data_IF_711478842621
#
_entry.id   IF_711478842621
#
_cell.length_a   1.000
_cell.length_b   1.000
_cell.length_c   1.000
_cell.angle_alpha   90.00
_cell.angle_beta   90.00
_cell.angle_gamma   90.00
#
_symmetry.space_group_name_H-M   'P 1'
#
loop_
_entity.id
_entity.type
_entity.pdbx_description
1 polymer ?
#
# COMPACT_ATOMS: atom_id res chain seq x y z
N UNK A 1 23.77 -2.62 3.12
CA UNK A 1 24.50 -3.65 4.33
C UNK A 1 23.90 -4.83 2.73
N UNK A 2 24.77 -5.53 1.98
CA UNK A 2 24.37 -6.80 1.64
C UNK A 2 24.07 -7.99 2.40
N UNK A 3 23.03 -8.12 2.48
CA UNK A 3 22.32 -9.06 2.82
C UNK A 3 22.45 -10.26 2.05
N UNK A 4 23.27 -10.87 2.82
CA UNK A 4 22.91 -12.51 1.67
C UNK A 4 22.39 -13.97 2.27
N UNK A 5 22.82 -14.86 2.15
CA UNK A 5 21.67 -16.09 3.27
C UNK A 5 21.88 -15.70 4.32
N UNK A 6 22.34 -15.72 4.74
CA UNK A 6 22.85 -15.56 6.26
C UNK A 6 22.36 -14.62 7.31
N UNK A 7 21.21 -13.36 6.34
CA UNK A 7 20.83 -12.64 6.87
C UNK A 7 18.92 -13.07 7.45
N UNK A 8 19.19 -12.56 9.13
CA UNK A 8 17.76 -12.80 9.08
C UNK A 8 16.95 -11.58 8.87
N UNK A 9 15.96 -11.82 7.52
CA UNK A 9 15.10 -10.81 7.56
C UNK A 9 13.62 -11.55 8.07
N UNK A 10 13.55 -10.40 8.77
CA UNK A 10 12.10 -11.34 9.86
C UNK A 10 11.05 -10.69 8.83
N UNK A 11 10.65 -9.82 8.25
CA UNK A 11 9.74 -9.29 7.33
C UNK A 11 8.18 -9.44 8.25
N UNK A 12 8.45 -8.89 9.40
CA UNK A 12 7.47 -8.97 10.07
C UNK A 12 6.04 -7.67 9.94
N UNK A 13 6.88 -6.29 9.54
CA UNK A 13 6.27 -5.02 9.01
C UNK A 13 6.33 -5.02 7.65
N UNK A 14 7.55 -5.32 6.84
CA UNK A 14 7.43 -5.34 5.27
C UNK A 14 8.27 -6.89 5.29
N UNK A 15 6.54 -7.33 4.65
CA UNK A 15 5.01 -7.06 4.32
C UNK A 15 4.22 -7.89 5.21
N UNK A 16 4.63 -8.65 6.48
CA UNK A 16 3.59 -9.48 6.88
C UNK A 16 2.59 -8.21 7.58
N UNK A 17 2.92 -6.94 8.00
CA UNK A 17 1.57 -6.19 8.29
C UNK A 17 0.61 -6.49 6.90
N UNK A 18 0.98 -5.92 6.09
CA UNK A 18 0.05 -6.41 4.65
C UNK A 18 -0.36 -7.64 4.41
N UNK A 19 0.35 -8.49 4.54
CA UNK A 19 -0.58 -9.73 4.43
C UNK A 19 -1.30 -10.13 5.38
N UNK A 20 -0.93 -9.75 6.61
CA UNK A 20 -2.21 -9.74 7.76
C UNK A 20 -3.77 -9.28 7.53
N UNK A 21 -3.27 -7.95 6.82
CA UNK A 21 -4.47 -6.82 6.93
C UNK A 21 -5.29 -7.80 5.56
N UNK A 22 -4.66 -8.23 4.57
CA UNK A 22 -5.40 -9.10 3.46
C UNK A 22 -5.90 -10.31 4.00
N UNK A 23 -5.23 -10.83 5.05
CA UNK A 23 -6.06 -11.99 5.33
C UNK A 23 -7.20 -11.78 6.57
N UNK A 24 -6.67 -10.56 6.83
CA UNK A 24 -8.44 -10.42 7.80
C UNK A 24 -9.34 -9.87 7.22
N UNK A 25 -9.09 -9.27 5.94
CA UNK A 25 -10.30 -8.83 4.92
C UNK A 25 -10.78 -9.79 4.31
N UNK A 26 -9.95 -10.84 3.72
CA UNK A 26 -10.72 -11.78 3.41
C UNK A 26 -11.71 -12.35 3.81
N UNK A 27 -11.37 -12.91 5.75
CA UNK A 27 -11.96 -13.97 6.40
C UNK A 27 -13.42 -12.64 6.67
N UNK A 28 -13.34 -11.46 6.91
CA UNK A 28 -14.64 -10.24 7.10
C UNK A 28 -15.24 -10.35 5.76
N UNK A 29 -14.88 -10.14 5.06
CA UNK A 29 -15.48 -9.49 3.60
C UNK A 29 -16.39 -11.01 3.48
N UNK A 30 -15.46 -12.42 3.37
CA UNK A 30 -16.39 -13.55 2.68
C UNK A 30 -17.65 -13.90 3.49
N UNK A 31 -18.30 -13.12 4.62
CA UNK A 31 -19.09 -13.32 4.85
C UNK A 31 -20.28 -12.53 4.10
N UNK A 32 -20.25 -11.42 3.41
CA UNK A 32 -21.15 -10.88 2.28
C UNK A 32 -21.35 -10.91 1.31
N UNK A 33 -22.05 -10.73 0.42
CA UNK A 33 -22.02 -10.89 -1.46
C UNK A 33 -22.16 -9.54 -1.64
N UNK A 34 -21.31 -9.46 -2.52
CA UNK A 34 -21.03 -8.15 -2.91
C UNK A 34 -21.01 -8.48 -4.92
N UNK A 35 -21.51 -6.89 -5.75
CA UNK A 35 -21.65 -6.78 -7.00
C UNK A 35 -20.60 -7.05 -8.14
N UNK A 36 -19.46 -7.48 -7.31
CA UNK A 36 -17.99 -7.58 -8.24
C UNK A 36 -17.27 -8.36 -7.29
N UNK A 37 -16.84 -9.30 -8.22
CA UNK A 37 -15.68 -9.92 -7.81
C UNK A 37 -14.32 -8.76 -6.94
N UNK A 38 -14.24 -9.92 -5.76
CA UNK A 38 -13.18 -8.89 -5.30
C UNK A 38 -11.69 -10.28 -4.92
N UNK A 39 -10.51 -10.07 -5.44
CA UNK A 39 -9.49 -10.75 -5.34
C UNK A 39 -8.75 -10.52 -4.11
N UNK A 40 -8.64 -11.23 -3.11
CA UNK A 40 -7.38 -11.25 -2.00
C UNK A 40 -6.07 -12.03 -2.72
N UNK A 41 -5.00 -11.11 -2.31
CA UNK A 41 -3.96 -11.87 -3.18
C UNK A 41 -2.55 -11.47 -2.18
N UNK A 42 -1.92 -11.98 -2.00
CA UNK A 42 -0.33 -11.82 -1.62
C UNK A 42 0.64 -12.70 -2.90
N UNK A 43 1.42 -11.66 -2.82
CA UNK A 43 2.78 -11.85 -4.04
C UNK A 43 3.87 -12.06 -3.63
N UNK A 44 4.71 -12.75 -4.48
CA UNK A 44 6.46 -12.85 -4.32
C UNK A 44 7.30 -11.82 -4.63
N UNK A 45 7.90 -11.65 -3.84
CA UNK A 45 9.58 -11.10 -5.24
C UNK A 45 9.31 -9.93 -5.03
N UNK A 46 8.88 -8.77 -4.40
CA UNK A 46 8.42 -7.28 -4.25
C UNK A 46 9.89 -7.13 -4.32
N UNK A 47 10.69 -7.11 -3.20
CA UNK A 47 12.59 -6.79 -3.54
C UNK A 47 13.45 -7.14 -4.31
N UNK A 48 12.96 -8.22 -4.94
CA UNK A 48 13.47 -8.81 -6.23
C UNK A 48 13.16 -8.48 -7.36
N UNK A 49 12.50 -7.23 -7.26
CA UNK A 49 11.83 -6.66 -8.73
C UNK A 49 10.05 -6.46 -8.99
N UNK A 50 9.17 -6.79 -8.01
CA UNK A 50 7.60 -6.36 -8.11
C UNK A 50 7.35 -8.38 -8.99
N UNK A 51 8.33 -9.30 -9.17
CA UNK A 51 8.19 -10.62 -9.90
C UNK A 51 6.37 -11.03 -9.88
N UNK A 52 6.49 -10.97 -8.82
CA UNK A 52 4.67 -11.62 -8.56
C UNK A 52 3.73 -10.70 -8.66
N UNK A 53 3.76 -9.55 -8.58
CA UNK A 53 2.55 -8.44 -9.13
C UNK A 53 3.08 -8.46 -10.28
N UNK A 54 3.75 -8.22 -11.26
CA UNK A 54 4.17 -7.90 -12.77
C UNK A 54 3.75 -9.32 -13.63
N UNK A 55 4.08 -10.81 -12.73
CA UNK A 55 3.39 -11.80 -13.61
C UNK A 55 1.56 -11.46 -13.56
N UNK A 56 0.75 -11.24 -12.38
CA UNK A 56 -0.52 -11.32 -12.04
C UNK A 56 -0.54 -10.17 -12.84
N UNK A 57 0.01 -9.07 -13.00
CA UNK A 57 -0.48 -8.25 -14.20
C UNK A 57 -0.54 -8.77 -15.31
N UNK A 58 0.19 -8.97 -16.31
CA UNK A 58 0.53 -9.50 -17.28
C UNK A 58 -0.62 -10.24 -18.10
N UNK A 59 -0.72 -11.90 -17.10
CA UNK A 59 -1.76 -12.35 -16.97
C UNK A 59 -3.36 -11.31 -16.86
N UNK A 60 -3.23 -10.59 -16.30
CA UNK A 60 -4.67 -10.17 -16.45
C UNK A 60 -5.05 -9.18 -17.44
N UNK A 61 -3.94 -8.57 -18.07
CA UNK A 61 -3.85 -7.67 -19.54
C UNK A 61 -4.13 -8.92 -20.50
N UNK A 62 -3.31 -10.11 -20.67
CA UNK A 62 -3.21 -11.30 -21.47
C UNK A 62 -4.58 -12.12 -21.63
N UNK A 63 -5.29 -12.41 -20.26
CA UNK A 63 -6.61 -12.85 -20.43
C UNK A 63 -7.99 -11.80 -20.84
N UNK A 64 -7.69 -10.47 -20.81
CA UNK A 64 -8.78 -9.84 -20.60
C UNK A 64 -9.44 -9.73 -19.24
N UNK A 65 -8.81 -9.39 -18.53
CA UNK A 65 -9.64 -9.47 -17.15
C UNK A 65 -9.95 -8.05 -16.54
N UNK A 66 -11.23 -7.36 -16.60
CA UNK A 66 -11.41 -6.14 -15.71
C UNK A 66 -11.14 -5.89 -14.75
N UNK A 67 -9.84 -5.47 -14.53
CA UNK A 67 -9.58 -4.78 -12.77
C UNK A 67 -10.08 -3.51 -12.70
N UNK A 68 -10.95 -2.99 -11.64
CA UNK A 68 -11.52 -1.93 -11.56
C UNK A 68 -10.32 -0.96 -10.99
N UNK A 69 -9.95 -1.67 -9.45
CA UNK A 69 -9.04 -0.78 -9.10
C UNK A 69 -7.79 -1.67 -8.20
N UNK A 70 -6.93 -1.80 -8.10
CA UNK A 70 -5.78 -2.40 -6.99
C UNK A 70 -5.83 -1.35 -6.16
N UNK A 71 -5.87 -1.81 -4.36
CA UNK A 71 -5.14 -1.78 -3.51
C UNK A 71 -3.86 -2.68 -2.57
N UNK A 72 -3.17 -1.67 -3.29
CA UNK A 72 -1.92 -2.27 -2.41
C UNK A 72 -1.63 -2.34 -0.57
N UNK A 73 -1.35 -3.11 -0.01
CA UNK A 73 -1.50 -2.34 1.31
C UNK A 73 -0.05 -2.99 1.97
N UNK A 74 1.34 -1.80 1.49
CA UNK A 74 2.21 -2.35 1.94
C UNK A 74 3.07 -1.37 2.73
N UNK A 75 3.75 -2.12 4.48
CA UNK A 75 3.96 -1.62 5.16
C UNK A 75 2.90 -0.80 5.98
N UNK A 76 2.14 -1.75 6.59
CA UNK A 76 0.33 -1.19 6.77
C UNK A 76 0.75 -0.81 8.22
N UNK A 77 1.62 -1.56 9.46
CA UNK A 77 2.04 -1.89 11.12
C UNK A 77 2.74 -0.99 11.34
N UNK A 78 3.38 0.28 10.70
CA UNK A 78 4.58 0.89 11.35
C UNK A 78 3.71 2.09 12.15
N UNK A 79 4.23 2.37 13.26
CA UNK A 79 3.78 3.73 13.82
C UNK A 79 4.90 4.28 14.46
N UNK A 80 6.42 3.83 14.41
CA UNK A 80 7.36 4.47 14.85
C UNK A 80 8.45 4.95 14.24
N UNK A 81 9.05 5.59 14.46
CA UNK A 81 10.35 5.97 13.49
C UNK A 81 11.84 5.22 14.09
N UNK A 82 12.08 4.47 12.68
CA UNK A 82 13.67 4.04 13.65
C UNK A 82 14.54 4.79 12.90
N UNK A 83 15.67 4.43 13.21
CA UNK A 83 16.80 5.13 13.06
C UNK A 83 17.38 5.59 11.53
N UNK A 84 16.78 5.02 10.83
CA UNK A 84 16.93 5.09 9.04
C UNK A 84 15.74 5.61 8.68
N UNK A 85 14.83 6.27 9.36
CA UNK A 85 13.46 6.61 8.50
C UNK A 85 14.07 8.82 8.58
N UNK A 86 13.39 8.99 7.57
CA UNK A 86 13.45 10.48 7.24
C UNK A 86 12.44 11.29 6.91
N UNK A 87 12.48 12.55 7.04
CA UNK A 87 11.15 13.05 6.52
C UNK A 87 11.28 13.15 5.05
N UNK A 88 9.88 13.35 4.10
CA UNK A 88 8.57 13.70 5.37
C UNK A 88 8.04 12.49 5.94
N UNK A 89 8.21 11.20 5.74
CA UNK A 89 7.95 10.21 6.53
C UNK A 89 8.08 9.85 8.05
N UNK A 90 9.30 10.54 8.72
CA UNK A 90 9.56 10.77 9.98
C UNK A 90 10.51 11.74 9.97
N UNK A 91 9.86 12.73 10.98
CA UNK A 91 10.00 14.20 11.07
C UNK A 91 11.45 13.83 12.22
N UNK A 92 11.79 12.56 13.02
CA UNK A 92 12.14 12.04 13.97
C UNK A 92 12.68 11.07 14.11
N UNK A 93 13.53 10.31 14.67
CA UNK A 93 14.07 9.07 15.45
C UNK A 93 12.85 8.82 16.90
N UNK A 94 12.38 7.74 17.08
CA UNK A 94 11.34 7.71 17.94
C UNK A 94 9.81 8.35 17.75
N UNK A 95 9.53 9.40 17.12
CA UNK A 95 8.52 9.97 16.73
C UNK A 95 7.20 8.78 16.47
N UNK A 96 6.09 9.06 17.17
CA UNK A 96 5.55 7.98 17.03
C UNK A 96 4.03 8.92 16.28
N UNK A 97 3.29 7.93 15.16
CA UNK A 97 1.85 8.04 14.86
C UNK A 97 1.36 7.34 14.30
N UNK A 98 0.18 6.57 15.09
CA UNK A 98 -0.33 5.49 14.61
C UNK A 98 -1.76 6.11 14.07
N UNK A 99 -1.81 7.21 13.83
CA UNK A 99 -3.59 8.08 13.62
C UNK A 99 -3.77 8.14 11.83
N UNK A 100 -2.67 8.13 11.05
CA UNK A 100 -2.64 8.41 9.93
C UNK A 100 -2.40 7.39 8.50
N UNK A 101 -3.22 6.95 7.69
CA UNK A 101 -2.50 6.51 6.31
C UNK A 101 -2.32 6.97 5.31
N UNK A 102 -1.14 7.06 4.61
CA UNK A 102 -0.58 7.29 3.52
C UNK A 102 -0.96 7.10 1.95
N UNK A 103 -1.95 7.56 1.46
CA UNK A 103 -2.09 6.48 -0.27
C UNK A 103 -1.31 7.40 -1.51
N UNK A 104 -0.27 6.62 -1.19
CA UNK A 104 0.41 6.89 -2.49
C UNK A 104 -0.45 6.35 -3.63
N UNK A 105 0.26 7.39 -5.28
CA UNK A 105 -1.03 7.11 -5.85
C UNK A 105 0.10 7.91 -6.91
N UNK A 106 0.10 7.57 -8.85
CA UNK A 106 0.68 7.55 -9.98
C UNK A 106 -0.44 9.00 -10.70
N UNK A 107 0.44 10.01 -11.10
CA UNK A 107 -0.03 10.94 -12.57
C UNK A 107 -0.45 11.92 -11.21
N UNK A 108 -1.18 12.88 -11.99
CA UNK A 108 -1.69 14.25 -11.84
C UNK A 108 -2.83 14.31 -11.86
N UNK A 109 -3.16 15.80 -10.61
CA UNK A 109 -5.24 15.46 -10.37
C UNK A 109 -6.30 14.66 -10.72
N UNK A 110 -6.20 14.94 -12.40
CA UNK A 110 -6.64 14.21 -12.98
C UNK A 110 -6.65 12.65 -13.61
N UNK A 111 -5.80 12.16 -12.84
CA UNK A 111 -5.43 10.78 -13.21
C UNK A 111 -6.91 9.67 -12.55
N UNK A 112 -6.69 8.60 -13.01
CA UNK A 112 -7.63 7.57 -12.18
C UNK A 112 -7.14 6.95 -10.79
N UNK A 113 -5.80 6.94 -11.03
CA UNK A 113 -5.26 6.67 -9.41
C UNK A 113 -5.15 7.63 -8.68
N UNK A 114 -5.31 9.18 -8.44
CA UNK A 114 -5.54 10.46 -7.91
C UNK A 114 -6.67 10.29 -7.56
N UNK A 115 -7.38 10.18 -8.91
CA UNK A 115 -9.35 9.89 -8.47
C UNK A 115 -9.75 8.66 -7.56
N UNK A 116 -9.06 7.76 -7.75
CA UNK A 116 -9.70 6.42 -6.75
C UNK A 116 -9.41 6.93 -5.37
N UNK A 117 -8.24 7.73 -5.09
CA UNK A 117 -7.40 7.91 -3.47
C UNK A 117 -8.39 9.06 -3.11
N UNK A 118 -8.95 9.96 -4.14
CA UNK A 118 -10.03 11.36 -3.55
C UNK A 118 -11.75 10.62 -3.02
N UNK A 119 -11.86 9.68 -3.96
CA UNK A 119 -13.35 8.71 -3.72
C UNK A 119 -12.96 8.10 -2.46
N UNK A 120 -12.10 7.32 -2.18
CA UNK A 120 -11.52 6.32 -0.92
C UNK A 120 -11.94 7.32 0.49
N UNK A 121 -10.85 8.74 -0.16
CA UNK A 121 -10.46 9.42 1.56
C UNK A 121 -11.98 10.19 1.55
N UNK A 122 -13.00 10.53 0.37
CA UNK A 122 -14.45 11.04 0.42
C UNK A 122 -15.30 9.70 1.68
N UNK A 123 -14.94 8.73 0.91
CA UNK A 123 -15.99 7.78 1.27
C UNK A 123 -16.04 7.59 2.75
N UNK A 124 -14.04 7.69 3.40
CA UNK A 124 -13.95 7.11 4.52
C UNK A 124 -14.68 8.74 5.31
N UNK A 125 -14.44 9.73 4.95
CA UNK A 125 -14.43 10.67 5.90
C UNK A 125 -15.70 10.91 6.00
N UNK A 126 -16.98 10.49 5.39
CA UNK A 126 -18.68 10.78 5.28
C UNK A 126 -18.84 9.41 5.73
N UNK A 127 -18.68 8.62 5.61
CA UNK A 127 -19.68 6.88 5.72
C UNK A 127 -18.65 6.34 7.35
N UNK A 128 -17.33 6.47 6.96
CA UNK A 128 -16.73 5.52 8.38
C UNK A 128 -16.19 6.73 9.37
N UNK A 129 -15.45 7.04 9.01
CA UNK A 129 -15.06 8.08 10.08
C UNK A 129 -15.78 8.81 11.10
N UNK A 130 -17.16 8.76 10.67
CA UNK A 130 -17.92 9.40 12.10
C UNK A 130 -18.45 7.98 13.10
N UNK A 131 -18.11 6.35 12.40
CA UNK A 131 -18.77 5.39 13.40
C UNK A 131 -17.20 5.02 13.87
N UNK A 132 -16.00 5.28 13.46
CA UNK A 132 -15.00 4.95 13.91
C UNK A 132 -14.16 5.05 15.38
N UNK A 133 -14.07 3.93 16.17
CA UNK A 133 -13.88 4.39 17.70
C UNK A 133 -12.70 5.12 17.79
N UNK A 134 -11.68 5.15 16.76
CA UNK A 134 -10.34 5.89 16.78
C UNK A 134 -10.26 5.98 15.08
N UNK A 135 -10.87 7.40 14.69
CA UNK A 135 -10.47 7.57 13.44
C UNK A 135 -9.45 7.95 12.90
N UNK A 136 -9.00 7.53 11.87
CA UNK A 136 -7.57 7.86 11.16
C UNK A 136 -7.69 9.16 10.66
N UNK A 137 -6.39 9.43 10.42
CA UNK A 137 -6.51 10.46 8.95
C UNK A 137 -5.87 9.46 7.57
N UNK A 138 -6.56 10.34 6.44
CA UNK A 138 -6.10 9.66 5.27
C UNK A 138 -5.28 10.63 4.56
N UNK A 139 -4.45 10.83 4.34
CA UNK A 139 -3.36 11.79 3.82
C UNK A 139 -3.12 11.03 2.30
N UNK A 140 -3.44 11.85 1.31
CA UNK A 140 -3.15 11.62 -0.26
C UNK A 140 -1.23 12.62 -0.87
N UNK A 141 -0.52 11.40 -1.01
CA UNK A 141 0.24 11.84 -1.18
C UNK A 141 0.60 12.73 -2.80
N UNK A 142 1.65 13.56 -2.78
CA UNK A 142 1.50 14.38 -4.49
C UNK A 142 2.36 12.91 -5.35
N UNK A 143 3.23 12.45 -4.74
CA UNK A 143 3.95 11.07 -5.65
C UNK A 143 3.40 9.69 -5.49
N UNK A 144 3.86 9.19 -6.44
CA UNK A 144 3.59 7.48 -6.59
C UNK A 144 3.58 7.06 -5.44
N UNK A 145 5.18 6.80 -4.92
CA UNK A 145 5.42 6.74 -4.11
C UNK A 145 7.15 7.73 -3.47
N UNK A 146 7.69 7.02 -2.58
CA UNK A 146 9.31 8.00 -1.92
C UNK A 146 9.84 8.11 -3.25
N UNK A 147 10.65 8.84 -3.11
CA UNK A 147 12.09 9.00 -4.02
C UNK A 147 12.77 7.33 -4.23
N UNK A 148 12.85 6.75 -5.30
CA UNK A 148 13.76 5.44 -5.23
C UNK A 148 13.07 4.14 -5.27
N UNK A 149 11.56 4.33 -4.72
CA UNK A 149 10.89 3.07 -4.24
C UNK A 149 9.69 3.09 -5.04
N UNK A 150 9.33 1.89 -4.65
CA UNK A 150 8.17 1.46 -5.20
C UNK A 150 7.23 0.44 -4.87
N UNK A 151 6.16 -0.58 -5.13
CA UNK A 151 5.57 -1.35 -4.88
C UNK A 151 4.71 -2.14 -5.86
N UNK A 152 4.07 -3.33 -5.02
CA UNK A 152 3.36 -3.75 -5.91
C UNK A 152 2.31 -3.57 -7.05
N UNK A 153 1.61 -2.26 -6.55
CA UNK A 153 0.93 -1.53 -7.19
C UNK A 153 1.09 -0.97 -8.92
N UNK A 154 2.42 -1.20 -8.48
CA UNK A 154 3.65 -0.14 -10.25
C UNK A 154 3.15 -0.87 -11.30
N UNK A 155 3.29 -2.74 -11.61
CA UNK A 155 2.48 -3.40 -12.38
C UNK A 155 1.11 -2.78 -13.31
N UNK A 156 0.53 -2.66 -11.98
CA UNK A 156 -1.00 -2.59 -12.52
C UNK A 156 -1.38 -1.50 -13.22
N UNK A 157 -0.83 -0.20 -12.36
CA UNK A 157 -0.97 0.80 -13.61
C UNK A 157 0.12 1.21 -14.37
N UNK A 158 1.25 0.00 -14.73
CA UNK A 158 1.67 0.33 -16.04
C UNK A 158 0.98 -0.28 -16.85
N UNK A 159 0.27 -1.51 -16.68
CA UNK A 159 -0.88 -1.82 -17.12
C UNK A 159 -2.19 -1.81 -17.69
N UNK A 160 -1.67 0.24 -17.13
CA UNK A 160 -3.51 0.39 -17.17
C UNK A 160 -4.88 0.82 -16.51
N UNK A 161 -4.45 -0.39 -15.20
CA UNK A 161 -5.02 -0.44 -14.57
C UNK A 161 -4.98 1.01 -12.71
N UNK A 162 -6.42 1.28 -12.45
CA UNK A 162 -6.23 2.36 -11.68
C UNK A 162 -5.73 1.86 -10.62
N UNK A 163 -4.22 2.04 -9.73
CA UNK A 163 -3.54 0.97 -8.91
C UNK A 163 -3.10 2.42 -7.54
N UNK A 164 -3.24 1.75 -6.74
CA UNK A 164 -2.76 2.76 -5.18
C UNK A 164 -1.98 1.93 -4.24
N UNK A 165 -1.11 2.63 -3.43
CA UNK A 165 -0.61 2.06 -2.28
C UNK A 165 -1.22 2.36 -1.20
N UNK A 166 -1.41 2.14 0.14
CA UNK A 166 -1.74 2.16 1.42
C UNK A 166 -0.09 2.10 2.12
N UNK A 167 -0.36 2.80 3.41
CA UNK A 167 1.19 2.67 3.82
C UNK A 167 1.34 3.52 5.14
N UNK A 168 1.53 3.37 6.23
CA UNK A 168 1.87 4.05 7.55
C UNK A 168 1.97 5.09 7.55
N UNK A 169 2.01 5.66 8.76
CA UNK A 169 2.58 7.37 8.60
C UNK A 169 4.24 7.50 8.62
N UNK A 170 4.67 6.26 9.63
CA UNK A 170 5.93 6.22 9.37
C UNK A 170 6.64 5.24 9.08
N UNK A 171 7.36 4.98 8.07
CA UNK A 171 7.98 3.79 7.66
C UNK A 171 9.54 3.55 8.10
N UNK A 172 9.40 2.22 8.03
CA UNK A 172 11.07 1.93 8.80
C UNK A 172 12.19 1.55 7.61
N UNK A 173 13.59 1.85 8.11
CA UNK A 173 14.41 1.35 6.70
C UNK A 173 15.00 2.56 5.98
N UNK A 174 15.77 2.42 4.89
CA UNK A 174 16.70 3.65 4.23
C UNK A 174 14.95 3.99 3.37
N UNK A 175 13.98 4.61 3.56
CA UNK A 175 13.10 4.85 3.24
C UNK A 175 13.38 6.06 2.23
N UNK A 176 13.65 7.10 3.03
CA UNK A 176 13.86 8.41 1.64
C UNK A 176 15.25 8.80 1.58
N UNK A 177 16.14 7.67 2.00
CA UNK A 177 17.22 8.12 1.58
C UNK A 177 17.55 7.64 0.52
N UNK A 178 18.07 9.21 -0.61
CA UNK A 178 17.77 9.34 -2.17
C UNK A 178 19.57 9.04 -2.53
#
# INVERSE_FOLDING_TARGET
>A
DNCDINCLAEGMEDNGSGVALVLELARIMSSYVYDHTIVFMTVTGEEQGLVGSNAFADYAVTQNIPIKAVLNNDIVGGIICGETSSPPSCPGLNHIDSTQVRLFSFGGFNSAHKSLNRFIKLEYQEMIRPLAPVPMMLTIMSAEDRTGRGSDHIPFRENGYAAIRFTSANEHGNADVA
#
